data_IF_710436034505
#
_entry.id   IF_710436034505
#
_cell.length_a   1.000
_cell.length_b   1.000
_cell.length_c   1.000
_cell.angle_alpha   90.00
_cell.angle_beta   90.00
_cell.angle_gamma   90.00
#
_symmetry.space_group_name_H-M   'P 1'
#
loop_
_entity.id
_entity.type
_entity.pdbx_description
1 polymer ?
#
# COMPACT_ATOMS: atom_id res chain seq x y z
N UNK A 1 -19.90 3.71 -23.38
CA UNK A 1 -19.93 3.12 -21.93
C UNK A 1 -18.17 3.07 -21.90
N UNK A 2 -17.71 2.73 -23.08
CA UNK A 2 -16.09 2.70 -22.93
C UNK A 2 -15.41 3.86 -21.98
N UNK A 3 -15.78 4.83 -23.03
CA UNK A 3 -15.10 5.91 -22.00
C UNK A 3 -15.33 6.64 -20.66
N UNK A 4 -16.46 5.82 -20.37
CA UNK A 4 -16.34 6.25 -18.68
C UNK A 4 -15.61 5.38 -18.11
N UNK A 5 -15.10 3.84 -18.46
CA UNK A 5 -14.15 3.08 -17.50
C UNK A 5 -13.26 3.23 -18.30
N UNK A 6 -12.57 3.93 -19.29
CA UNK A 6 -11.29 4.21 -18.95
C UNK A 6 -11.28 5.82 -18.71
N UNK A 7 -11.74 6.66 -17.98
CA UNK A 7 -11.62 7.84 -17.45
C UNK A 7 -11.20 7.00 -15.83
N UNK A 8 -12.16 5.80 -15.15
CA UNK A 8 -12.04 5.56 -13.56
C UNK A 8 -10.60 4.51 -14.08
N UNK A 9 -10.20 4.05 -14.86
CA UNK A 9 -8.72 3.15 -15.29
C UNK A 9 -7.71 4.42 -14.64
N UNK A 10 -8.00 5.54 -15.82
CA UNK A 10 -7.19 7.20 -15.82
C UNK A 10 -7.03 7.36 -14.55
N UNK A 11 -7.82 7.40 -13.66
CA UNK A 11 -8.29 8.29 -12.20
C UNK A 11 -7.32 6.85 -11.47
N UNK A 12 -7.37 5.75 -11.06
CA UNK A 12 -6.97 4.81 -10.52
C UNK A 12 -5.46 4.57 -10.97
N UNK A 13 -5.00 5.02 -12.26
CA UNK A 13 -3.74 5.31 -12.31
C UNK A 13 -2.82 5.63 -11.39
N UNK A 14 -3.42 6.92 -11.29
CA UNK A 14 -2.23 8.34 -10.89
C UNK A 14 -2.19 7.51 -8.94
N UNK A 15 -2.83 6.45 -8.60
CA UNK A 15 -2.15 6.13 -7.22
C UNK A 15 -0.70 5.31 -7.25
N UNK A 16 -0.80 3.93 -7.82
CA UNK A 16 0.57 3.33 -8.16
C UNK A 16 1.36 4.13 -8.57
N UNK A 17 1.18 5.66 -9.74
CA UNK A 17 2.38 6.21 -10.07
C UNK A 17 2.81 7.04 -9.04
N UNK A 18 1.64 7.27 -8.57
CA UNK A 18 2.37 8.64 -7.15
C UNK A 18 3.24 7.58 -6.36
N UNK A 19 2.48 6.19 -6.15
CA UNK A 19 3.56 5.71 -5.18
C UNK A 19 4.74 4.86 -5.42
N UNK A 20 4.58 4.31 -6.92
CA UNK A 20 6.36 3.74 -7.54
C UNK A 20 7.03 4.78 -7.23
N UNK A 21 6.46 6.65 -7.67
CA UNK A 21 7.69 7.82 -7.79
C UNK A 21 7.94 8.10 -6.04
N UNK A 22 7.46 7.46 -5.20
CA UNK A 22 7.42 7.64 -3.74
C UNK A 22 9.26 7.32 -2.91
N UNK A 23 9.48 6.02 -3.34
CA UNK A 23 10.66 5.96 -3.58
C UNK A 23 12.13 6.60 -4.11
N UNK A 24 11.54 6.95 -5.28
CA UNK A 24 12.72 7.90 -6.23
C UNK A 24 12.62 9.28 -5.14
N UNK A 25 11.20 9.86 -4.91
CA UNK A 25 12.08 11.24 -4.13
C UNK A 25 12.18 10.67 -2.53
N UNK A 26 11.45 10.22 -2.38
CA UNK A 26 12.60 10.06 -0.75
C UNK A 26 14.08 9.72 -0.90
N UNK A 27 14.62 8.90 -2.06
CA UNK A 27 15.99 8.68 -2.16
C UNK A 27 16.40 9.96 -2.59
N UNK A 28 15.99 10.67 -3.38
CA UNK A 28 17.12 11.81 -4.07
C UNK A 28 16.54 13.28 -3.78
N UNK A 29 15.74 13.13 -2.71
CA UNK A 29 14.84 14.88 -2.42
C UNK A 29 15.09 14.98 -1.50
N UNK A 30 14.21 13.86 -0.28
CA UNK A 30 14.13 14.21 1.28
C UNK A 30 15.47 14.17 1.91
N UNK A 31 15.69 14.54 3.09
CA UNK A 31 16.50 14.58 4.16
C UNK A 31 17.05 13.24 4.10
N UNK A 32 18.32 12.99 4.20
CA UNK A 32 18.76 11.49 4.92
C UNK A 32 18.90 11.61 6.29
N UNK A 33 18.56 10.24 6.50
CA UNK A 33 18.34 9.85 8.45
C UNK A 33 17.17 10.78 9.51
N UNK A 34 15.98 10.76 8.52
CA UNK A 34 14.91 11.52 8.98
C UNK A 34 13.77 10.60 8.80
N UNK A 35 13.66 9.27 8.95
CA UNK A 35 12.70 8.60 8.56
C UNK A 35 11.49 8.52 9.18
N UNK A 36 11.91 9.02 10.74
CA UNK A 36 10.52 9.11 11.55
C UNK A 36 10.08 10.59 11.43
N UNK A 37 10.65 11.44 11.03
CA UNK A 37 9.72 12.81 11.12
C UNK A 37 9.52 12.75 9.38
N UNK A 38 10.08 11.64 8.71
CA UNK A 38 9.46 11.77 7.25
C UNK A 38 8.29 11.38 7.29
N UNK A 39 7.54 10.19 8.33
CA UNK A 39 6.66 9.28 8.22
C UNK A 39 5.93 10.15 8.47
N UNK A 40 6.23 11.28 9.60
CA UNK A 40 5.03 12.18 10.23
C UNK A 40 4.98 13.46 9.60
N UNK A 41 5.84 14.03 8.79
CA UNK A 41 5.65 15.43 8.17
C UNK A 41 4.52 15.04 7.07
N UNK A 42 4.98 13.60 6.41
CA UNK A 42 4.03 12.79 5.01
C UNK A 42 2.66 12.64 5.65
N UNK A 43 2.44 11.76 6.88
CA UNK A 43 1.56 11.35 6.95
C UNK A 43 0.15 12.24 7.57
N UNK A 44 0.75 13.31 9.05
CA UNK A 44 0.06 14.04 9.60
C UNK A 44 -0.60 15.09 8.76
N UNK A 45 -0.16 15.81 7.77
CA UNK A 45 -0.85 16.87 7.16
C UNK A 45 -1.83 16.12 6.25
N UNK A 46 -1.39 15.38 5.64
CA UNK A 46 -2.46 14.41 4.67
C UNK A 46 -3.94 14.07 5.21
N UNK A 47 -3.32 12.98 6.23
CA UNK A 47 -4.27 12.63 7.34
C UNK A 47 -5.63 13.95 7.73
N UNK A 48 -4.71 15.02 8.01
CA UNK A 48 -5.71 15.89 8.30
C UNK A 48 -6.51 16.68 6.73
N UNK A 49 -6.10 16.54 5.95
CA UNK A 49 -6.41 17.07 4.46
C UNK A 49 -7.76 16.53 4.59
N UNK A 50 -7.20 14.99 4.40
CA UNK A 50 -8.47 13.58 4.32
C UNK A 50 -9.76 13.87 4.99
N UNK A 51 -8.86 14.58 6.45
CA UNK A 51 -10.08 14.24 7.64
C UNK A 51 -11.08 15.83 7.57
N UNK A 52 -10.69 16.56 6.94
CA UNK A 52 -11.51 18.03 6.46
C UNK A 52 -12.67 17.66 5.75
N UNK A 53 -12.18 16.44 4.29
CA UNK A 53 -13.16 16.53 3.33
C UNK A 53 -13.81 15.68 3.74
N UNK A 54 -13.60 14.52 4.64
CA UNK A 54 -14.41 13.14 4.81
C UNK A 54 -15.07 13.48 6.32
N UNK A 55 -14.98 14.74 7.28
CA UNK A 55 -15.85 15.50 8.23
C UNK A 55 -15.96 14.62 9.61
N UNK A 56 -15.12 13.28 9.56
CA UNK A 56 -15.89 12.01 10.32
C UNK A 56 -14.92 11.73 11.28
N UNK A 57 -14.85 11.53 12.38
CA UNK A 57 -14.26 11.30 13.74
C UNK A 57 -14.45 10.21 14.37
N UNK A 58 -13.58 8.99 14.53
CA UNK A 58 -13.68 7.47 15.37
C UNK A 58 -14.37 7.83 16.50
N UNK A 59 -15.60 6.50 16.81
CA UNK A 59 -15.96 6.39 17.90
C UNK A 59 -16.17 4.75 18.65
N UNK A 60 -15.87 5.31 19.29
CA UNK A 60 -16.03 3.71 20.27
C UNK A 60 -14.66 3.11 20.04
N UNK A 61 -14.89 1.90 19.85
CA UNK A 61 -13.64 0.72 19.87
C UNK A 61 -12.57 1.26 17.94
N UNK A 62 -13.17 2.33 17.38
CA UNK A 62 -12.52 2.88 16.37
C UNK A 62 -11.00 3.66 16.99
N UNK A 63 -10.93 4.11 18.16
CA UNK A 63 -9.98 4.91 18.94
C UNK A 63 -8.82 3.89 18.48
N UNK A 64 -9.07 2.74 19.15
CA UNK A 64 -7.97 2.16 19.72
C UNK A 64 -7.52 1.48 18.14
N UNK A 65 -8.30 0.81 17.69
CA UNK A 65 -8.43 0.40 16.02
C UNK A 65 -7.61 1.18 15.04
N UNK A 66 -7.99 2.19 15.29
CA UNK A 66 -7.10 3.84 14.75
C UNK A 66 -5.72 3.61 15.42
N UNK A 67 -5.21 3.35 15.90
CA UNK A 67 -4.04 3.48 16.46
C UNK A 67 -3.48 2.58 16.07
N UNK A 68 -4.14 1.39 16.40
CA UNK A 68 -3.25 -0.10 15.66
C UNK A 68 -2.87 -0.34 14.34
N UNK A 69 -4.17 -0.05 12.97
CA UNK A 69 -3.94 0.44 12.05
C UNK A 69 -2.95 1.47 11.54
N UNK A 70 -3.12 2.40 12.12
CA UNK A 70 -2.44 3.47 11.89
C UNK A 70 -0.61 3.01 12.32
N UNK A 71 -0.81 2.43 13.01
CA UNK A 71 0.88 2.09 13.39
C UNK A 71 1.80 0.99 12.76
N UNK A 72 0.52 0.31 12.22
CA UNK A 72 1.00 -0.87 11.12
C UNK A 72 0.72 -0.59 9.67
N UNK A 73 -0.26 0.25 8.95
CA UNK A 73 -0.25 0.68 7.90
C UNK A 73 0.09 1.92 7.33
N UNK A 74 0.59 3.18 8.28
CA UNK A 74 1.16 4.14 8.57
C UNK A 74 2.10 4.73 8.73
N UNK A 75 2.32 4.92 10.10
CA UNK A 75 3.44 4.78 10.77
C UNK A 75 4.71 4.39 10.71
N UNK A 76 4.19 2.90 11.22
CA UNK A 76 5.27 1.94 11.30
C UNK A 76 5.49 1.51 9.38
N UNK A 77 5.09 1.53 8.52
CA UNK A 77 4.83 1.52 7.18
C UNK A 77 5.70 2.62 6.66
N UNK A 78 5.93 3.81 6.90
CA UNK A 78 6.58 4.69 6.13
C UNK A 78 7.40 4.75 6.64
N UNK A 79 7.98 4.81 7.96
CA UNK A 79 9.57 4.50 8.66
C UNK A 79 10.17 3.96 7.87
N UNK A 80 9.92 2.56 7.66
CA UNK A 80 9.96 1.53 7.13
C UNK A 80 10.28 1.45 5.30
N UNK A 81 9.60 2.57 4.93
CA UNK A 81 9.81 2.78 3.31
C UNK A 81 10.55 4.03 3.03
N UNK A 82 10.60 4.49 4.18
CA UNK A 82 11.95 6.02 3.92
C UNK A 82 13.18 5.34 4.59
N UNK A 83 13.30 4.36 5.49
CA UNK A 83 14.61 3.04 5.57
C UNK A 83 15.10 2.37 4.10
N UNK A 84 14.08 1.67 4.30
CA UNK A 84 14.04 1.01 2.87
C UNK A 84 14.62 2.07 1.31
N UNK A 85 13.82 2.86 1.18
CA UNK A 85 14.41 3.36 0.72
C UNK A 85 15.80 4.64 -0.14
N UNK A 86 15.88 4.98 1.45
CA UNK A 86 17.67 5.43 1.77
C UNK A 86 18.37 4.90 1.26
N UNK A 87 18.44 3.19 1.51
CA UNK A 87 19.35 2.29 1.58
C UNK A 87 19.08 1.32 0.02
N UNK A 88 18.42 1.31 -0.41
CA UNK A 88 17.79 0.05 -1.34
C UNK A 88 17.87 0.88 -2.94
N UNK A 89 17.89 0.42 -3.93
CA UNK A 89 17.93 1.18 -5.32
C UNK A 89 16.61 1.09 -5.08
N UNK A 90 15.70 2.31 -6.34
CA UNK A 90 14.43 2.72 -6.49
C UNK A 90 13.66 1.64 -6.54
N UNK A 91 13.89 0.90 -7.79
CA UNK A 91 13.54 -0.56 -8.35
C UNK A 91 13.67 -1.30 -7.69
N UNK A 92 14.68 -1.51 -6.82
CA UNK A 92 14.30 -2.82 -6.26
C UNK A 92 13.40 -2.77 -4.67
N UNK A 93 13.33 -1.13 -4.68
CA UNK A 93 12.65 -1.27 -2.86
C UNK A 93 10.99 -1.35 -3.82
N UNK A 94 10.93 -0.60 -4.94
CA UNK A 94 9.78 -0.75 -5.41
C UNK A 94 8.70 -2.00 -5.59
N UNK A 95 10.20 -2.88 -6.14
CA UNK A 95 9.55 -4.38 -6.95
C UNK A 95 9.26 -5.32 -5.55
N UNK A 96 9.95 -5.37 -4.38
CA UNK A 96 9.85 -5.81 -3.10
C UNK A 96 8.80 -5.61 -2.62
N UNK A 97 8.03 -3.99 -2.38
CA UNK A 97 6.96 -4.19 -2.23
C UNK A 97 6.00 -4.38 -2.86
N UNK A 98 6.06 -4.58 -4.65
CA UNK A 98 5.17 -5.20 -5.56
C UNK A 98 4.42 -6.33 -4.72
N UNK A 99 5.70 -7.46 -3.78
CA UNK A 99 5.14 -8.64 -3.64
C UNK A 99 4.11 -8.75 -2.29
N UNK A 100 3.71 -7.55 -1.89
CA UNK A 100 2.77 -7.50 -1.09
C UNK A 100 1.56 -8.26 -1.15
N UNK A 101 1.04 -8.64 -2.40
CA UNK A 101 -0.52 -9.27 -2.83
C UNK A 101 0.35 -10.86 -1.88
N UNK A 102 1.24 -11.45 -2.64
CA UNK A 102 1.61 -12.88 -2.00
C UNK A 102 1.69 -13.24 0.04
N UNK A 103 1.93 -11.98 0.51
CA UNK A 103 1.91 -11.80 1.82
C UNK A 103 0.60 -11.66 2.36
N UNK A 104 -0.37 -10.49 1.53
CA UNK A 104 -1.92 -10.54 1.51
C UNK A 104 -2.30 -11.56 1.65
N UNK A 105 -2.10 -12.65 0.57
CA UNK A 105 -2.73 -13.90 0.27
C UNK A 105 -2.71 -15.12 1.25
N UNK A 106 -1.09 -15.01 1.81
CA UNK A 106 -0.76 -15.70 3.06
C UNK A 106 -1.80 -15.17 4.80
N UNK A 107 -1.66 -14.28 4.84
CA UNK A 107 -1.91 -13.35 5.90
C UNK A 107 -3.47 -13.44 6.03
N UNK A 108 -4.39 -13.58 4.43
CA UNK A 108 -5.79 -13.52 4.34
C UNK A 108 -6.46 -15.10 4.93
N UNK A 109 -5.34 -15.75 4.55
CA UNK A 109 -5.51 -17.52 4.52
C UNK A 109 -5.32 -17.93 6.10
N UNK A 110 -4.38 -17.81 6.69
CA UNK A 110 -4.47 -17.53 8.37
C UNK A 110 -4.90 -16.84 9.08
N UNK A 111 -5.73 -15.74 9.06
CA UNK A 111 -6.40 -14.87 9.88
C UNK A 111 -7.62 -15.28 9.47
N UNK A 112 -7.94 -15.24 8.16
CA UNK A 112 -9.52 -15.26 7.71
C UNK A 112 -10.05 -16.42 7.03
N UNK A 113 -9.15 -17.60 6.99
CA UNK A 113 -9.29 -18.64 6.85
C UNK A 113 -9.83 -18.80 5.11
N UNK A 114 -9.69 -17.82 4.63
CA UNK A 114 -9.82 -17.97 2.86
C UNK A 114 -8.41 -18.81 2.23
N UNK A 115 -8.73 -20.27 2.15
CA UNK A 115 -8.45 -20.82 1.41
C UNK A 115 -7.44 -19.91 -0.81
N UNK A 116 -6.37 -19.64 -0.62
CA UNK A 116 -6.40 -19.30 -1.39
C UNK A 116 -6.27 -20.37 -2.75
N UNK A 117 -6.84 -19.43 -3.84
CA UNK A 117 -7.24 -20.19 -5.46
C UNK A 117 -5.49 -20.55 -5.40
N UNK A 118 -5.50 -21.81 -6.37
CA UNK A 118 -4.12 -22.14 -6.63
C UNK A 118 -3.36 -21.36 -7.61
N UNK A 119 -4.11 -20.72 -8.48
CA UNK A 119 -3.54 -19.63 -9.60
C UNK A 119 -2.94 -18.11 -8.62
N UNK A 120 -3.64 -17.92 -7.40
CA UNK A 120 -3.10 -16.98 -6.57
C UNK A 120 -1.47 -17.26 -6.12
N UNK A 121 -1.73 -18.51 -5.75
CA UNK A 121 -0.84 -19.03 -4.73
C UNK A 121 0.65 -19.14 -6.02
N UNK A 122 0.37 -20.02 -7.32
CA UNK A 122 0.81 -19.70 -7.94
C UNK A 122 2.06 -18.16 -8.31
N UNK A 123 0.93 -17.35 -8.74
CA UNK A 123 1.45 -16.14 -9.07
C UNK A 123 2.17 -15.52 -7.78
N UNK A 124 2.02 -15.45 -6.64
CA UNK A 124 2.58 -15.43 -5.34
C UNK A 124 3.87 -15.93 -5.17
N UNK A 125 4.45 -17.36 -5.56
CA UNK A 125 5.31 -17.88 -5.58
C UNK A 125 6.32 -17.71 -6.53
N UNK A 126 5.60 -16.97 -7.85
CA UNK A 126 6.25 -16.46 -8.88
C UNK A 126 7.00 -15.31 -8.22
N UNK A 127 6.29 -14.41 -8.01
CA UNK A 127 6.76 -12.80 -7.44
C UNK A 127 7.74 -13.35 -6.44
N UNK A 128 7.64 -13.82 -5.78
CA UNK A 128 8.39 -14.15 -4.56
C UNK A 128 10.23 -14.57 -5.43
N UNK A 129 9.72 -15.74 -6.48
CA UNK A 129 11.43 -16.39 -7.17
C UNK A 129 11.53 -15.15 -8.36
N UNK A 130 11.03 -13.93 -8.29
CA UNK A 130 11.07 -13.04 -9.42
C UNK A 130 12.21 -11.80 -8.58
N UNK A 131 11.83 -11.66 -6.87
CA UNK A 131 12.54 -10.85 -5.87
C UNK A 131 13.69 -11.15 -5.85
N UNK A 132 14.07 -12.82 -5.45
CA UNK A 132 14.93 -13.16 -5.29
C UNK A 132 16.26 -13.27 -6.09
N UNK A 133 15.25 -13.10 -7.78
CA UNK A 133 16.28 -12.99 -8.92
C UNK A 133 17.02 -11.63 -8.75
N UNK A 134 16.43 -10.62 -8.55
CA UNK A 134 16.42 -9.33 -8.86
C UNK A 134 17.52 -9.33 -7.38
N UNK A 135 17.78 -9.94 -6.03
CA UNK A 135 18.53 -9.28 -5.39
C UNK A 135 20.11 -10.03 -5.54
N UNK A 136 19.99 -10.72 -6.87
CA UNK A 136 21.53 -11.31 -7.28
C UNK A 136 22.50 -10.61 -7.52
N UNK A 137 23.93 -10.97 -7.18
CA UNK A 137 25.02 -9.86 -7.69
C UNK A 137 24.75 -9.07 -8.77
N UNK A 138 25.24 -7.92 -8.95
CA UNK A 138 25.16 -7.26 -10.39
C UNK A 138 23.83 -5.95 -10.35
N UNK A 139 22.91 -5.88 -9.44
CA UNK A 139 22.37 -5.26 -9.24
C UNK A 139 22.09 -3.99 -8.25
N UNK A 140 23.80 -3.65 -7.55
CA UNK A 140 23.89 -3.02 -6.74
C UNK A 140 24.28 -3.74 -5.26
N UNK A 141 24.99 -2.92 -4.54
CA UNK A 141 25.18 -3.31 -3.27
C UNK A 141 23.35 -3.22 -2.73
N UNK A 142 22.73 -4.84 -2.46
CA UNK A 142 21.53 -4.61 -1.34
C UNK A 142 21.99 -4.59 -0.21
N UNK A 143 21.61 -3.25 0.10
CA UNK A 143 21.74 -3.20 2.00
C UNK A 143 21.24 -4.13 2.75
N UNK A 144 21.49 -5.15 3.50
CA UNK A 144 20.33 -5.81 4.26
C UNK A 144 19.64 -5.52 5.71
N UNK A 145 19.86 -4.21 6.09
CA UNK A 145 18.84 -3.45 6.60
C UNK A 145 17.72 -2.66 5.41
N UNK A 146 18.03 -2.32 4.26
CA UNK A 146 16.81 -1.80 3.46
C UNK A 146 16.26 -2.72 2.82
N UNK A 147 16.88 -4.11 2.76
CA UNK A 147 15.72 -5.27 2.32
C UNK A 147 15.20 -5.70 3.24
N UNK A 148 15.78 -5.86 4.80
CA UNK A 148 14.45 -6.19 6.25
C UNK A 148 13.61 -5.33 5.99
N UNK A 149 13.83 -3.83 5.94
CA UNK A 149 12.90 -3.22 5.96
C UNK A 149 11.73 -2.93 5.07
N UNK A 150 11.97 -3.20 3.96
CA UNK A 150 11.48 -3.22 2.87
C UNK A 150 10.57 -4.72 3.26
N UNK A 151 10.67 -5.83 3.52
CA UNK A 151 10.11 -6.93 3.80
C UNK A 151 9.40 -6.66 5.34
N UNK A 152 9.89 -5.76 6.09
CA UNK A 152 8.94 -5.97 7.28
C UNK A 152 7.53 -4.66 7.06
N UNK A 153 7.77 -3.77 5.78
CA UNK A 153 7.02 -2.48 5.77
C UNK A 153 5.83 -3.71 4.68
N UNK A 154 6.40 -4.46 4.01
CA UNK A 154 5.37 -5.31 3.00
C UNK A 154 4.47 -6.02 3.89
N UNK A 155 4.84 -6.83 5.15
CA UNK A 155 4.01 -7.26 5.98
C UNK A 155 3.65 -7.01 6.56
N UNK A 156 3.45 -5.73 7.10
CA UNK A 156 3.07 -4.92 7.70
C UNK A 156 1.89 -4.04 7.39
N UNK A 157 2.15 -3.82 6.18
CA UNK A 157 0.95 -3.35 5.96
C UNK A 157 -0.24 -4.19 4.89
N UNK A 158 0.37 -5.39 4.43
CA UNK A 158 -0.24 -6.68 4.52
C UNK A 158 -1.20 -7.36 5.65
N UNK A 159 -0.56 -7.10 7.05
CA UNK A 159 -1.68 -7.27 8.11
C UNK A 159 -2.22 -6.64 8.04
N UNK A 160 -2.24 -5.17 8.16
CA UNK A 160 -2.97 -3.86 8.00
C UNK A 160 -3.90 -3.78 7.69
N UNK A 161 -3.35 -4.35 6.21
CA UNK A 161 -5.11 -4.50 5.14
C UNK A 161 -6.18 -5.63 5.55
N UNK A 162 -5.60 -6.81 6.37
CA UNK A 162 -6.57 -7.65 6.64
C UNK A 162 -7.05 -7.29 8.12
N UNK A 163 -6.17 -6.74 8.78
CA UNK A 163 -7.09 -6.44 10.17
C UNK A 163 -8.21 -5.13 9.66
N UNK A 164 -8.10 -4.19 8.52
CA UNK A 164 -8.68 -3.48 8.15
C UNK A 164 -9.90 -3.92 7.67
N UNK A 165 -10.10 -4.95 6.61
CA UNK A 165 -10.89 -5.80 6.11
C UNK A 165 -11.88 -6.37 7.13
N UNK A 166 -10.91 -7.21 7.85
CA UNK A 166 -11.94 -7.67 9.31
C UNK A 166 -12.48 -6.77 10.20
N UNK A 167 -11.83 -5.70 10.51
CA UNK A 167 -12.79 -4.40 11.50
C UNK A 167 -13.79 -3.39 10.64
N UNK A 168 -13.57 -3.00 9.63
CA UNK A 168 -14.10 -2.24 8.93
C UNK A 168 -14.48 -2.61 7.78
N UNK A 169 -15.91 -3.46 7.88
CA UNK A 169 -16.72 -3.39 6.75
C UNK A 169 -17.63 -2.48 6.68
N UNK A 170 -18.62 -1.18 7.45
CA UNK A 170 -18.89 -0.60 7.45
C UNK A 170 -18.60 1.16 7.38
N UNK A 171 -17.27 1.29 7.79
CA UNK A 171 -16.82 2.85 7.32
C UNK A 171 -16.44 2.73 6.14
N UNK A 172 -16.74 4.04 5.39
CA UNK A 172 -15.92 4.32 4.19
C UNK A 172 -14.46 3.82 4.27
N UNK A 173 -13.78 3.63 3.12
CA UNK A 173 -11.95 3.54 3.35
C UNK A 173 -11.52 4.73 3.07
N UNK A 174 -11.73 5.82 2.64
CA UNK A 174 -11.08 7.25 2.68
C UNK A 174 -11.09 7.74 4.07
N UNK A 175 -12.83 7.45 4.83
CA UNK A 175 -12.89 8.33 6.32
C UNK A 175 -11.45 7.33 7.49
N UNK A 176 -11.52 5.67 7.55
CA UNK A 176 -10.36 4.97 7.82
C UNK A 176 -9.39 5.23 7.40
N UNK A 177 -8.80 5.79 6.64
CA UNK A 177 -7.45 6.20 5.71
C UNK A 177 -7.22 7.92 6.94
N UNK A 178 -8.36 8.31 6.88
CA UNK A 178 -7.77 10.07 7.45
C UNK A 178 -7.63 9.64 8.91
N UNK A 179 -8.45 8.85 9.70
CA UNK A 179 -8.03 7.97 10.84
C UNK A 179 -6.62 7.39 11.26
N UNK A 180 -6.46 6.49 9.94
CA UNK A 180 -5.14 5.82 10.11
C UNK A 180 -3.50 6.55 10.05
N UNK A 181 -3.95 7.22 9.13
CA UNK A 181 -2.78 8.28 8.69
C UNK A 181 -2.55 9.36 9.84
N UNK A 182 -3.28 10.16 10.84
CA UNK A 182 -3.29 10.68 12.13
C UNK A 182 -2.84 9.96 13.06
N UNK A 183 -3.76 8.84 13.13
CA UNK A 183 -3.23 7.83 14.53
C UNK A 183 -1.73 7.46 14.42
N UNK A 184 -1.58 7.09 13.29
CA UNK A 184 0.12 6.45 12.67
C UNK A 184 0.90 7.38 13.09
N UNK A 185 0.83 8.80 12.67
CA UNK A 185 1.93 9.60 12.55
C UNK A 185 1.81 10.89 14.07
N UNK A 186 0.34 10.18 14.74
CA UNK A 186 0.75 10.49 16.37
C UNK A 186 1.57 9.49 17.24
N UNK A 187 1.11 8.45 16.99
CA UNK A 187 2.24 6.87 17.39
C UNK A 187 3.64 7.04 16.99
N UNK A 188 4.05 7.73 16.37
CA UNK A 188 5.63 7.99 15.48
C UNK A 188 6.22 9.46 16.11
N UNK A 189 5.26 10.23 15.92
CA UNK A 189 5.92 11.59 16.41
C UNK A 189 6.37 11.97 17.67
N UNK A 190 6.34 10.88 19.29
CA UNK A 190 6.80 11.18 20.44
C UNK A 190 7.97 10.36 19.82
N UNK A 191 8.42 9.63 19.21
CA UNK A 191 9.38 8.08 19.00
C UNK A 191 10.25 9.44 18.00
N UNK A 192 10.03 10.09 17.31
CA UNK A 192 11.05 10.88 16.31
C UNK A 192 11.60 11.90 17.31
N UNK A 193 10.84 12.62 18.11
CA UNK A 193 11.08 14.00 19.04
C UNK A 193 12.38 12.95 20.00
N UNK A 194 12.04 11.82 20.48
CA UNK A 194 13.18 10.89 21.64
C UNK A 194 14.50 10.74 20.53
N UNK A 195 14.27 10.23 19.37
CA UNK A 195 15.30 9.21 18.54
C UNK A 195 15.98 10.29 17.55
N UNK A 196 15.32 10.89 16.97
CA UNK A 196 16.16 12.25 16.08
C UNK A 196 15.65 13.40 16.13
N UNK A 197 15.52 14.08 17.93
CA UNK A 197 15.38 15.16 18.12
C UNK A 197 14.46 16.34 17.51
N UNK A 198 14.81 17.40 16.93
CA UNK A 198 14.04 18.23 16.41
C UNK A 198 14.03 17.93 15.02
N UNK A 199 12.89 18.59 14.40
CA UNK A 199 12.56 18.13 12.84
C UNK A 199 13.63 18.64 12.31
N UNK A 200 13.81 17.74 10.92
CA UNK A 200 15.00 17.92 10.09
C UNK A 200 14.59 19.47 9.76
N UNK A 201 16.03 20.19 9.50
CA UNK A 201 15.71 21.42 8.23
C UNK A 201 15.58 21.27 6.88
N UNK A 202 14.64 21.94 6.78
CA UNK A 202 13.85 21.38 4.85
C UNK A 202 14.22 22.43 4.22
N UNK A 203 15.19 22.11 3.26
CA UNK A 203 15.28 23.22 2.25
C UNK A 203 14.22 23.63 0.90
N UNK A 204 14.24 24.07 -0.04
CA UNK A 204 13.52 24.61 -0.87
C UNK A 204 13.34 22.96 -1.66
N UNK A 205 13.96 21.85 -2.46
CA UNK A 205 13.96 20.58 -2.72
C UNK A 205 13.26 20.17 -1.72
N UNK A 206 13.60 19.59 -1.01
CA UNK A 206 12.92 19.03 0.50
C UNK A 206 11.08 19.52 0.73
N UNK A 207 10.97 20.56 0.89
CA UNK A 207 9.64 21.02 0.34
C UNK A 207 8.81 20.48 -0.21
N UNK A 208 9.34 20.96 -1.48
CA UNK A 208 8.24 20.46 -2.52
C UNK A 208 8.35 19.12 -2.36
N UNK A 209 9.65 17.90 -2.05
CA UNK A 209 9.12 16.77 -1.99
C UNK A 209 8.34 16.45 -0.76
N UNK A 210 8.20 16.99 0.10
CA UNK A 210 7.26 16.79 0.76
C UNK A 210 6.06 16.90 0.77
N UNK A 211 5.77 18.05 -0.10
CA UNK A 211 4.57 18.42 -0.72
C UNK A 211 3.97 17.82 -1.63
N UNK A 212 4.70 17.23 -2.71
CA UNK A 212 4.53 16.27 -3.54
C UNK A 212 3.99 14.90 -3.06
N UNK A 213 4.98 14.43 -1.77
CA UNK A 213 4.15 13.03 -1.13
C UNK A 213 3.16 13.29 -0.17
N UNK A 214 2.61 14.21 0.29
CA UNK A 214 1.79 14.57 0.84
C UNK A 214 0.42 14.72 0.04
N UNK A 215 0.90 15.55 -1.15
CA UNK A 215 -0.46 16.44 -1.45
C UNK A 215 -0.96 14.96 -2.45
N UNK A 216 0.12 14.76 -3.38
CA UNK A 216 0.31 14.00 -4.82
C UNK A 216 0.04 12.29 -3.72
N UNK A 217 1.24 11.76 -3.67
CA UNK A 217 1.23 10.52 -3.54
C UNK A 217 0.89 9.96 -2.20
N UNK A 218 -0.10 10.97 -1.27
CA UNK A 218 -0.94 10.37 -0.53
C UNK A 218 -2.00 10.72 -0.30
N UNK A 219 -2.41 12.49 -0.46
CA UNK A 219 -3.80 12.20 -0.23
C UNK A 219 -4.88 12.28 -1.65
N UNK A 220 -4.10 12.58 -2.64
CA UNK A 220 -4.99 12.28 -3.98
C UNK A 220 -4.74 10.72 -4.39
N UNK A 221 -3.58 9.68 -4.01
CA UNK A 221 -3.80 8.82 -4.37
C UNK A 221 -4.44 8.21 -3.86
N UNK A 222 -4.76 8.51 -2.42
CA UNK A 222 -5.73 7.84 -1.74
C UNK A 222 -6.85 7.63 -2.99
N UNK A 223 -7.38 8.87 -2.64
CA UNK A 223 -8.96 9.38 -2.96
C UNK A 223 -9.08 8.49 -4.57
N UNK A 224 -8.04 8.85 -5.44
CA UNK A 224 -8.04 7.85 -6.57
C UNK A 224 -7.72 6.31 -6.37
N UNK A 225 -7.18 5.99 -5.30
CA UNK A 225 -7.51 4.46 -5.90
C UNK A 225 -8.50 3.64 -4.65
N UNK A 226 -9.39 4.63 -4.15
CA UNK A 226 -10.70 4.52 -3.45
C UNK A 226 -11.90 4.27 -4.41
N UNK A 227 -11.33 5.61 -5.19
CA UNK A 227 -12.44 5.91 -6.42
C UNK A 227 -12.53 4.21 -7.32
N UNK A 228 -11.40 4.20 -7.31
CA UNK A 228 -11.33 3.10 -8.62
C UNK A 228 -11.74 1.79 -7.88
N UNK A 229 -11.16 1.16 -6.49
CA UNK A 229 -12.31 0.01 -5.95
C UNK A 229 -13.27 0.09 -6.04
N UNK A 230 -13.94 1.04 -5.94
CA UNK A 230 -16.12 1.48 -6.07
C UNK A 230 -16.29 1.40 -7.32
N UNK A 231 -15.68 1.54 -8.57
CA UNK A 231 -15.61 1.82 -9.91
C UNK A 231 -15.46 0.73 -10.94
N UNK A 232 -14.34 -0.49 -10.48
CA UNK A 232 -13.76 -0.98 -11.49
C UNK A 232 -13.71 -2.52 -11.08
N UNK A 233 -13.68 -3.37 -11.12
CA UNK A 233 -13.51 -4.90 -11.12
C UNK A 233 -12.25 -4.58 -10.48
N UNK A 234 -12.20 -5.56 -9.08
CA UNK A 234 -10.81 -5.78 -8.02
C UNK A 234 -9.57 -6.53 -9.32
N UNK A 235 -9.91 -7.05 -10.19
CA UNK A 235 -8.63 -8.17 -11.11
C UNK A 235 -8.23 -6.75 -11.64
N UNK A 236 -9.31 -5.44 -12.47
CA UNK A 236 -8.89 -4.66 -12.97
C UNK A 236 -7.66 -3.44 -12.32
N UNK A 237 -8.36 -2.91 -11.10
CA UNK A 237 -7.52 -2.37 -10.05
C UNK A 237 -6.20 -2.92 -9.68
N UNK A 238 -6.50 -4.43 -9.34
CA UNK A 238 -4.73 -5.29 -9.42
C UNK A 238 -4.06 -4.88 -10.48
N UNK A 239 -4.63 -5.10 -11.48
CA UNK A 239 -3.69 -4.72 -12.67
C UNK A 239 -3.52 -3.62 -13.08
N UNK A 240 -4.28 -2.52 -12.45
CA UNK A 240 -3.47 -0.69 -12.61
C UNK A 240 -2.41 -1.11 -11.37
N UNK A 241 -2.63 -1.63 -10.04
CA UNK A 241 -1.49 -1.54 -9.28
C UNK A 241 0.00 -1.99 -9.63
N UNK A 242 -0.26 -2.71 -10.97
CA UNK A 242 1.63 -3.10 -10.98
C UNK A 242 2.26 -1.97 -11.96
N UNK A 243 1.28 -0.67 -12.49
CA UNK A 243 2.38 0.74 -12.58
C UNK A 243 2.84 0.74 -11.30
N UNK A 244 2.81 0.61 -10.13
CA UNK A 244 3.81 1.23 -8.98
C UNK A 244 5.34 0.63 -9.43
N UNK A 245 5.49 -0.61 -9.02
CA UNK A 245 6.80 -1.26 -9.49
C UNK A 245 7.43 -0.64 -11.20
N UNK A 246 6.47 -0.72 -12.41
CA UNK A 246 6.99 -0.05 -13.20
C UNK A 246 7.54 1.66 -13.20
N UNK A 247 6.59 2.48 -12.57
CA UNK A 247 6.78 3.58 -12.63
C UNK A 247 8.28 3.99 -11.55
N UNK A 248 8.35 2.98 -10.45
CA UNK A 248 9.62 2.67 -9.37
C UNK A 248 11.08 2.60 -10.37
N UNK A 249 10.81 1.53 -11.53
CA UNK A 249 11.63 0.99 -11.98
C UNK A 249 12.04 2.00 -13.34
N UNK A 250 11.02 2.65 -14.02
CA UNK A 250 11.43 3.74 -15.41
C UNK A 250 12.09 4.81 -14.36
N UNK A 251 11.52 4.94 -13.16
CA UNK A 251 12.46 6.36 -12.57
C UNK A 251 13.19 5.86 -11.84
N UNK A 252 14.07 4.86 -11.51
CA UNK A 252 15.06 4.68 -10.72
C UNK A 252 16.47 4.51 -12.27
N UNK A 253 16.01 3.77 -13.49
CA UNK A 253 17.00 3.64 -13.73
C UNK A 253 17.08 4.64 -14.59
N UNK A 254 15.78 5.29 -15.72
CA UNK A 254 15.82 6.47 -16.84
C UNK A 254 16.64 7.83 -15.73
N UNK A 255 15.93 8.03 -14.50
CA UNK A 255 16.00 9.33 -13.89
C UNK A 255 17.04 9.39 -13.01
N UNK A 256 17.65 8.34 -12.13
CA UNK A 256 18.75 8.02 -11.81
C UNK A 256 19.98 7.45 -12.07
N UNK A 257 19.60 6.97 -13.03
CA UNK A 257 20.68 6.01 -13.55
C UNK A 257 21.33 4.86 -13.28
N UNK A 258 20.11 4.00 -11.73
CA UNK A 258 20.44 2.90 -11.42
C UNK A 258 21.06 1.59 -12.39
N UNK A 259 21.96 1.12 -11.71
CA UNK A 259 22.23 -0.18 -12.66
C UNK A 259 21.02 -1.15 -12.68
N UNK A 260 20.92 -1.60 -14.04
CA UNK A 260 19.80 -2.75 -14.39
C UNK A 260 19.94 -3.85 -15.07
N UNK A 261 20.31 -4.89 -14.63
CA UNK A 261 21.14 -5.90 -15.90
C UNK A 261 19.78 -7.15 -16.14
N UNK A 262 20.55 -7.93 -16.16
CA UNK A 262 19.57 -8.93 -17.18
C UNK A 262 18.79 -9.66 -15.73
N UNK A 263 19.24 -9.90 -14.65
CA UNK A 263 18.55 -10.28 -13.39
C UNK A 263 17.52 -9.59 -13.40
N UNK A 264 17.78 -8.24 -13.46
CA UNK A 264 16.20 -7.40 -12.97
C UNK A 264 15.54 -7.26 -13.35
N UNK A 265 15.96 -7.51 -14.95
CA UNK A 265 14.60 -7.40 -15.86
C UNK A 265 14.17 -8.98 -16.11
N UNK A 266 14.56 -9.81 -15.63
CA UNK A 266 13.90 -11.40 -15.73
C UNK A 266 13.25 -11.16 -14.35
N UNK A 267 13.56 -11.02 -13.27
CA UNK A 267 13.00 -10.52 -12.06
C UNK A 267 11.85 -9.87 -11.67
N UNK A 268 12.11 -8.47 -12.31
CA UNK A 268 10.76 -7.96 -12.76
C UNK A 268 9.38 -8.08 -13.45
N UNK A 269 9.60 -9.12 -14.52
CA UNK A 269 9.18 -9.89 -15.69
C UNK A 269 8.61 -10.63 -14.61
N UNK A 270 8.63 -11.99 -14.06
CA UNK A 270 8.32 -12.75 -12.92
C UNK A 270 7.51 -12.03 -12.02
N UNK A 271 7.75 -11.01 -11.23
CA UNK A 271 7.15 -10.22 -10.87
C UNK A 271 5.55 -9.94 -11.00
N UNK A 272 5.82 -9.02 -12.27
CA UNK A 272 4.71 -8.30 -13.45
C UNK A 272 3.58 -10.13 -13.56
N UNK A 273 4.02 -11.09 -13.99
CA UNK A 273 3.70 -12.32 -14.79
C UNK A 273 2.80 -13.14 -13.13
N UNK A 274 4.01 -12.99 -12.10
CA UNK A 274 2.86 -13.75 -11.02
C UNK A 274 1.82 -12.52 -10.68
N UNK A 275 1.93 -11.70 -10.55
CA UNK A 275 1.14 -10.53 -10.12
C UNK A 275 -0.51 -10.55 -11.35
N UNK A 276 -0.24 -10.63 -12.06
CA UNK A 276 -1.37 -10.53 -13.48
C UNK A 276 -1.54 -12.50 -13.35
N UNK A 277 -1.07 -13.23 -13.39
CA UNK A 277 -1.58 -14.49 -12.71
C UNK A 277 -2.33 -14.72 -11.69
N UNK A 278 -1.96 -13.82 -10.82
CA UNK A 278 -3.01 -13.85 -8.84
C UNK A 278 -3.85 -13.40 -9.45
N UNK A 279 -4.17 -11.91 -10.13
CA UNK A 279 -4.98 -11.30 -10.12
C UNK A 279 -6.23 -11.36 -10.94
N UNK A 280 -6.26 -12.40 -12.05
CA UNK A 280 -6.97 -12.90 -12.74
C UNK A 280 -7.12 -14.35 -12.08
N UNK A 281 -6.80 -14.42 -11.10
CA UNK A 281 -7.76 -15.81 -10.36
C UNK A 281 -9.09 -15.59 -10.34
N UNK A 282 -10.11 -16.63 -10.68
CA UNK A 282 -11.48 -16.33 -9.80
C UNK A 282 -11.55 -15.92 -8.86
N UNK A 283 -11.82 -15.21 -7.86
CA UNK A 283 -12.16 -14.94 -6.60
C UNK A 283 -13.13 -16.50 -6.38
N UNK A 284 -12.68 -17.02 -5.40
CA UNK A 284 -13.47 -18.20 -4.79
C UNK A 284 -14.95 -18.26 -4.39
N UNK A 285 -15.98 -18.63 -4.71
CA UNK A 285 -17.54 -18.20 -4.17
C UNK A 285 -17.45 -18.37 -2.24
N UNK A 286 -17.84 -16.69 -2.22
CA UNK A 286 -17.75 -16.57 -0.86
C UNK A 286 -18.52 -18.12 -0.59
N UNK A 287 -18.72 -18.09 1.11
CA UNK A 287 -19.81 -18.59 1.53
C UNK A 287 -21.19 -18.38 1.49
N UNK A 288 -22.01 -19.17 0.80
CA UNK A 288 -23.30 -18.61 0.37
C UNK A 288 -24.03 -18.09 1.41
N UNK A 289 -25.59 -16.95 1.84
CA UNK A 289 -25.73 -16.68 2.30
C UNK A 289 -26.88 -17.90 3.01
N UNK A 290 -26.65 -18.07 4.51
CA UNK A 290 -27.85 -19.09 4.45
C UNK A 290 -28.81 -19.06 4.44
N UNK A 291 -29.63 -19.46 4.17
CA UNK A 291 -30.92 -19.42 3.74
C UNK A 291 -31.70 -19.31 4.56
N UNK A 292 -32.62 -17.43 4.44
CA UNK A 292 -33.32 -16.92 5.50
C UNK A 292 -34.16 -17.82 5.73
N UNK A 293 -34.86 -18.04 7.19
CA UNK A 293 -35.90 -18.80 7.61
C UNK A 293 -36.98 -18.56 6.80
N UNK A 294 -37.78 -19.06 6.11
CA UNK A 294 -38.93 -18.94 5.62
C UNK A 294 -40.31 -18.06 6.34
N UNK A 295 -40.27 -17.09 6.57
CA UNK A 295 -41.37 -16.13 7.69
C UNK A 295 -42.26 -16.52 7.03
N UNK A 296 -42.93 -18.21 7.83
CA UNK A 296 -44.21 -18.33 7.64
C UNK A 296 -45.35 -17.37 7.65
N UNK A 297 -45.84 -16.86 6.76
CA UNK A 297 -47.34 -15.66 7.01
C UNK A 297 -48.35 -16.30 8.00
N UNK A 298 -48.19 -15.24 8.77
CA UNK A 298 -49.56 -15.85 10.00
C UNK A 298 -50.79 -15.58 9.35
N UNK A 299 -51.30 -16.81 9.05
CA UNK A 299 -52.79 -16.24 8.76
C UNK A 299 -53.59 -16.39 9.73
N UNK A 300 -53.99 -14.64 9.60
CA UNK A 300 -55.06 -13.75 10.49
C UNK A 300 -56.28 -14.48 9.87
N UNK A 301 -56.88 -15.67 10.94
CA UNK A 301 -58.15 -15.95 11.33
C UNK A 301 -58.73 -14.72 11.45
N UNK A 302 -59.82 -14.33 10.66
CA UNK A 302 -61.15 -13.91 11.11
C UNK A 302 -61.82 -14.53 11.94
N UNK A 303 -63.07 -14.04 12.94
CA UNK A 303 -63.75 -14.48 13.35
C UNK A 303 -64.78 -13.06 13.60
#
# INVERSE_FOLDING_TARGET
MEDKRLRWVLVTAIAPIAWGSTYFVTRHVLPPDAALWGAVIRCLPAGLLVLLVTRRLPRGAWWWRSVVLGGLTVGGLNVLVYVAAQRLATSLAATIMSTSAAALLLLSWMLLRQRPALRAALGAALGIVGVIIMLQPGGGDADGWGIAASVVAMLSSSLGFVLTKRWGADIPPLTMTAWQLIAGSLVVAPVAIIVEGAPPALDGPALLGFAYIILVATAVAYAAWFTGLSRLPGAVVGVIGLLNPVTGVLLGVVVAHEPFGPAQIVGLALVVVGVLIGTLAPTAPGPRPAPQPLVRGGRRRRA
#
